data_IF_826254947648
#
_entry.id   IF_826254947648
#
_cell.length_a   1.000
_cell.length_b   1.000
_cell.length_c   1.000
_cell.angle_alpha   90.00
_cell.angle_beta   90.00
_cell.angle_gamma   90.00
#
_symmetry.space_group_name_H-M   'P 1'
#
loop_
_entity.id
_entity.type
_entity.pdbx_description
1 polymer ?
#
# COMPACT_ATOMS: atom_id res chain seq x y z
N UNK A 1 -34.27 35.39 69.90
CA UNK A 1 -34.18 34.31 69.36
C UNK A 1 -34.30 34.39 67.93
N UNK A 2 -32.91 34.29 67.22
CA UNK A 2 -32.93 33.91 65.97
C UNK A 2 -33.05 33.16 64.81
N UNK A 3 -33.24 33.01 63.67
CA UNK A 3 -33.61 31.60 63.22
C UNK A 3 -32.21 31.78 62.43
N UNK A 4 -31.04 30.86 62.36
CA UNK A 4 -30.37 30.82 61.73
C UNK A 4 -30.43 30.16 59.98
N UNK A 5 -30.49 30.96 58.99
CA UNK A 5 -30.63 30.54 58.06
C UNK A 5 -29.37 29.96 57.42
N UNK A 6 -29.84 28.64 57.03
CA UNK A 6 -29.00 27.16 56.88
C UNK A 6 -28.50 27.47 55.35
N UNK A 7 -27.61 28.49 54.43
CA UNK A 7 -27.36 28.29 53.45
C UNK A 7 -26.62 27.39 53.34
N UNK A 8 -27.17 26.26 52.12
CA UNK A 8 -27.30 24.97 51.59
C UNK A 8 -26.31 25.60 50.17
N UNK A 9 -24.83 25.10 50.30
CA UNK A 9 -24.48 25.61 48.97
C UNK A 9 -24.22 24.41 48.90
N UNK A 10 -25.04 24.61 46.93
CA UNK A 10 -25.11 23.52 46.43
C UNK A 10 -23.87 23.42 45.46
N UNK A 11 -22.83 22.77 45.83
CA UNK A 11 -21.43 22.36 44.97
C UNK A 11 -22.23 21.54 43.59
N UNK A 12 -22.18 22.29 42.40
CA UNK A 12 -22.31 21.79 41.75
C UNK A 12 -21.03 20.77 41.01
N UNK A 13 -20.77 19.80 40.85
CA UNK A 13 -19.88 19.09 40.16
C UNK A 13 -19.94 18.77 38.61
N UNK A 14 -19.44 20.23 37.98
CA UNK A 14 -19.34 19.73 36.80
C UNK A 14 -17.98 18.35 36.35
N UNK A 15 -18.72 17.57 36.05
CA UNK A 15 -17.94 16.24 35.84
C UNK A 15 -17.55 16.52 33.73
N UNK A 16 -16.10 17.11 33.68
CA UNK A 16 -15.53 16.98 32.56
C UNK A 16 -15.05 15.52 32.30
N UNK A 17 -16.18 15.30 31.60
CA UNK A 17 -15.82 14.22 30.39
C UNK A 17 -14.55 14.58 29.23
N UNK A 18 -13.60 13.86 29.71
CA UNK A 18 -12.94 14.04 28.74
C UNK A 18 -12.70 12.70 27.93
N UNK A 19 -13.47 13.11 26.19
CA UNK A 19 -13.38 12.40 25.51
C UNK A 19 -12.19 11.90 24.66
N UNK A 20 -11.18 10.50 24.74
CA UNK A 20 -10.57 10.14 24.57
C UNK A 20 -10.73 10.31 22.86
N UNK A 21 -10.52 10.79 22.57
CA UNK A 21 -10.41 11.12 20.28
C UNK A 21 -9.08 9.73 20.60
N UNK A 22 -9.70 8.88 20.41
CA UNK A 22 -8.86 7.64 19.96
C UNK A 22 -8.30 7.87 18.15
N UNK A 23 -7.22 8.24 18.20
CA UNK A 23 -6.75 8.31 17.05
C UNK A 23 -6.52 6.65 16.27
N UNK A 24 -7.62 6.21 15.34
CA UNK A 24 -7.25 5.03 14.74
C UNK A 24 -6.42 5.58 13.67
N UNK A 25 -4.84 4.83 13.84
CA UNK A 25 -3.99 5.12 13.31
C UNK A 25 -4.52 4.10 12.10
N UNK A 26 -4.92 4.15 10.59
CA UNK A 26 -5.12 3.18 9.77
C UNK A 26 -4.40 3.28 9.46
N UNK A 27 -3.37 1.52 9.72
CA UNK A 27 -2.17 1.16 8.60
C UNK A 27 -2.73 1.69 7.23
N UNK A 28 -1.93 2.29 6.79
CA UNK A 28 -1.93 2.73 5.05
C UNK A 28 -0.98 1.46 4.10
N UNK A 29 -2.32 0.69 4.30
CA UNK A 29 -2.03 -0.32 2.92
C UNK A 29 -2.39 0.67 1.63
N UNK A 30 -1.72 1.35 1.01
CA UNK A 30 -1.88 1.92 0.02
C UNK A 30 -3.07 1.86 -0.68
N UNK A 31 -4.08 2.11 -0.45
CA UNK A 31 -5.26 1.84 -1.14
C UNK A 31 -5.68 2.06 -2.94
N UNK A 32 -4.17 2.85 -3.15
CA UNK A 32 -4.66 3.58 -4.51
C UNK A 32 -4.56 2.37 -5.37
N UNK A 33 -5.27 2.33 -6.61
CA UNK A 33 -5.60 1.46 -7.41
C UNK A 33 -5.39 2.45 -8.49
N UNK A 34 -5.16 1.51 -9.81
CA UNK A 34 -4.98 1.61 -10.80
C UNK A 34 -5.67 0.73 -12.33
N UNK A 35 -6.51 0.80 -12.95
CA UNK A 35 -7.34 -0.30 -14.75
C UNK A 35 -6.07 -0.09 -15.19
N UNK A 36 -5.95 -1.05 -15.61
CA UNK A 36 -4.62 -1.67 -16.05
C UNK A 36 -4.79 -0.72 -17.55
N UNK A 37 -5.84 -0.58 -18.23
CA UNK A 37 -5.92 -0.15 -19.43
C UNK A 37 -5.31 1.49 -19.62
N UNK A 38 -5.51 1.93 -18.25
CA UNK A 38 -4.74 3.22 -17.90
C UNK A 38 -3.03 3.21 -17.37
N UNK A 39 -2.35 2.42 -17.54
CA UNK A 39 -1.16 2.10 -16.93
C UNK A 39 -0.50 2.22 -18.63
N UNK A 40 1.04 2.80 -18.05
CA UNK A 40 1.76 3.08 -19.38
C UNK A 40 1.86 1.68 -20.30
N UNK A 41 2.28 1.92 -21.96
CA UNK A 41 1.93 0.60 -22.82
C UNK A 41 3.82 -0.17 -22.28
N UNK A 42 4.55 0.31 -21.76
CA UNK A 42 5.57 -0.76 -21.41
C UNK A 42 5.36 -1.41 -19.90
N UNK A 43 4.16 -0.84 -19.12
CA UNK A 43 3.42 -1.81 -18.22
C UNK A 43 3.19 -2.57 -18.46
N UNK A 44 1.64 -2.27 -19.45
CA UNK A 44 1.15 -3.53 -20.12
C UNK A 44 1.68 -4.80 -20.63
N UNK A 45 3.05 -4.26 -21.21
CA UNK A 45 3.47 -5.25 -21.87
C UNK A 45 4.67 -6.42 -20.99
N UNK A 46 4.93 -5.84 -19.58
CA UNK A 46 5.47 -6.54 -18.50
C UNK A 46 3.90 -7.19 -17.93
N UNK A 47 2.80 -7.14 -17.70
CA UNK A 47 1.82 -8.20 -17.38
C UNK A 47 1.95 -9.47 -18.31
N UNK A 48 1.82 -8.60 -19.72
CA UNK A 48 1.74 -9.87 -20.89
C UNK A 48 2.79 -10.60 -20.62
N UNK A 49 4.04 -10.45 -20.67
CA UNK A 49 5.63 -10.82 -20.02
C UNK A 49 5.02 -11.98 -18.90
N UNK A 50 4.72 -11.22 -17.71
CA UNK A 50 4.66 -11.76 -16.43
C UNK A 50 3.23 -13.44 -16.56
N UNK A 51 2.42 -12.95 -17.51
CA UNK A 51 1.29 -14.17 -17.57
C UNK A 51 1.70 -15.23 -18.60
N UNK A 52 3.17 -15.35 -19.68
CA UNK A 52 3.70 -15.51 -20.62
C UNK A 52 4.68 -16.60 -20.01
N UNK A 53 5.51 -16.32 -18.29
CA UNK A 53 6.66 -16.60 -17.97
C UNK A 53 7.72 -16.42 -18.52
N UNK A 54 9.09 -16.96 -18.21
CA UNK A 54 10.15 -16.68 -18.65
C UNK A 54 10.12 -17.53 -19.79
N UNK A 55 11.32 -16.62 -20.79
CA UNK A 55 12.57 -15.86 -20.58
C UNK A 55 11.76 -14.29 -20.34
N UNK A 56 12.81 -13.46 -19.53
CA UNK A 56 12.00 -11.92 -19.27
C UNK A 56 13.38 -11.14 -19.62
N UNK A 57 12.76 -9.94 -19.76
CA UNK A 57 13.87 -8.81 -20.60
C UNK A 57 15.28 -8.41 -19.91
N UNK A 58 14.55 -8.41 -18.42
CA UNK A 58 15.84 -7.91 -17.21
C UNK A 58 15.96 -9.09 -17.05
N UNK A 59 17.55 -9.38 -16.28
CA UNK A 59 18.07 -10.43 -15.44
C UNK A 59 17.50 -10.54 -13.90
N UNK A 60 16.87 -9.21 -13.56
CA UNK A 60 16.00 -9.27 -12.54
C UNK A 60 14.62 -9.56 -12.35
N UNK A 61 14.27 -9.68 -13.16
CA UNK A 61 13.32 -9.97 -13.72
C UNK A 61 12.30 -11.44 -12.58
N UNK A 62 11.66 -11.53 -12.11
CA UNK A 62 10.97 -12.79 -10.99
C UNK A 62 11.67 -12.90 -9.86
N UNK A 63 12.60 -11.99 -9.35
CA UNK A 63 13.47 -12.46 -8.29
C UNK A 63 12.37 -11.71 -6.91
N UNK A 64 12.78 -12.46 -6.13
CA UNK A 64 11.73 -12.28 -4.66
C UNK A 64 11.99 -11.00 -4.30
N UNK A 65 10.59 -10.10 -3.74
CA UNK A 65 10.31 -9.01 -3.80
C UNK A 65 10.33 -8.86 -2.19
N UNK A 66 10.56 -8.13 -1.22
CA UNK A 66 10.77 -8.62 0.37
C UNK A 66 9.45 -8.28 1.14
N UNK A 67 9.33 -6.82 0.30
CA UNK A 67 7.84 -6.23 0.83
C UNK A 67 8.33 -5.44 2.42
N UNK A 68 9.88 -4.85 2.32
CA UNK A 68 10.89 -4.84 3.67
C UNK A 68 9.83 -3.26 4.45
N UNK A 69 9.28 -2.51 3.57
CA UNK A 69 8.29 -1.19 4.25
C UNK A 69 7.22 -1.18 4.15
N UNK A 70 6.75 -2.58 4.24
CA UNK A 70 5.22 -3.11 4.65
C UNK A 70 4.35 -2.49 3.89
N UNK A 71 4.67 -1.84 3.01
CA UNK A 71 3.45 -1.09 1.93
C UNK A 71 2.50 -2.22 1.31
N UNK A 72 2.60 -3.21 0.54
CA UNK A 72 1.89 -4.42 0.34
C UNK A 72 1.55 -5.40 1.59
N UNK A 73 0.24 -6.18 1.29
CA UNK A 73 -0.49 -6.79 2.03
C UNK A 73 0.87 -7.89 2.85
N UNK A 74 0.92 -8.32 4.10
CA UNK A 74 1.95 -8.63 4.64
C UNK A 74 1.42 -10.38 4.18
N UNK A 75 2.38 -11.08 3.72
CA UNK A 75 2.75 -12.26 3.27
C UNK A 75 4.10 -12.79 3.72
N UNK A 76 3.90 -14.43 3.11
CA UNK A 76 5.12 -15.04 3.35
C UNK A 76 6.40 -14.86 2.47
N UNK A 77 7.48 -14.88 3.03
CA UNK A 77 8.82 -14.17 2.18
C UNK A 77 8.94 -14.20 0.51
N UNK A 78 8.66 -15.34 0.30
CA UNK A 78 8.71 -15.91 -1.31
C UNK A 78 7.32 -15.13 -2.44
N UNK A 79 6.33 -14.22 -1.32
CA UNK A 79 5.35 -14.53 -1.94
C UNK A 79 5.42 -13.78 -2.91
N UNK A 80 5.91 -12.37 -2.83
CA UNK A 80 6.18 -11.39 -3.81
C UNK A 80 7.25 -11.65 -5.14
N UNK A 81 7.15 -11.27 -5.96
CA UNK A 81 8.75 -10.77 -7.46
C UNK A 81 7.99 -9.90 -7.92
N UNK A 82 8.75 -9.09 -8.11
CA UNK A 82 9.69 -7.77 -9.05
C UNK A 82 9.39 -7.70 -10.51
N UNK A 83 9.08 -6.80 -11.10
CA UNK A 83 9.66 -7.12 -12.90
C UNK A 83 9.76 -5.65 -13.36
N UNK A 84 10.46 -5.59 -13.93
CA UNK A 84 10.88 -4.37 -14.31
C UNK A 84 9.88 -3.69 -15.67
N UNK A 85 9.50 -2.59 -15.06
CA UNK A 85 8.82 -2.12 -16.02
C UNK A 85 10.17 -0.83 -17.08
N UNK A 86 10.09 -0.81 -18.00
CA UNK A 86 10.90 0.30 -19.04
C UNK A 86 10.65 1.16 -19.29
N UNK A 87 11.26 2.32 -19.05
CA UNK A 87 11.08 3.58 -19.32
C UNK A 87 12.39 3.78 -20.59
N UNK A 88 11.21 4.34 -21.51
CA UNK A 88 11.64 4.94 -22.87
C UNK A 88 13.05 5.48 -22.65
N UNK A 89 14.00 5.68 -23.06
CA UNK A 89 15.03 6.61 -23.19
C UNK A 89 15.67 6.72 -21.79
N UNK A 90 15.64 5.79 -20.89
CA UNK A 90 16.69 5.73 -19.80
C UNK A 90 17.74 4.91 -20.26
N UNK A 91 18.63 5.18 -19.96
CA UNK A 91 20.04 4.02 -20.00
C UNK A 91 20.43 3.39 -19.12
N UNK A 92 19.00 3.54 -17.76
CA UNK A 92 19.19 1.98 -17.04
C UNK A 92 17.87 1.15 -16.95
N UNK A 93 17.91 0.34 -15.98
CA UNK A 93 16.63 0.20 -15.51
C UNK A 93 15.19 0.98 -15.52
N UNK A 94 15.58 2.34 -14.92
CA UNK A 94 15.27 3.14 -14.47
C UNK A 94 13.93 2.59 -12.97
N UNK A 95 13.25 3.62 -12.49
CA UNK A 95 12.26 3.24 -11.40
C UNK A 95 10.95 2.72 -11.34
N UNK A 96 10.37 2.40 -12.66
CA UNK A 96 9.26 1.74 -12.76
C UNK A 96 8.99 0.23 -12.48
N UNK A 97 8.55 -0.09 -11.35
CA UNK A 97 8.13 -1.92 -11.61
C UNK A 97 6.49 -2.03 -11.29
N UNK A 98 6.78 -3.38 -11.67
CA UNK A 98 5.32 -4.54 -11.07
C UNK A 98 5.90 -5.22 -10.25
N UNK A 99 5.09 -4.95 -9.28
CA UNK A 99 5.26 -6.32 -7.76
C UNK A 99 4.13 -7.55 -8.06
N UNK A 100 4.01 -8.65 -8.20
CA UNK A 100 3.30 -9.47 -8.10
C UNK A 100 3.33 -10.52 -6.91
N UNK A 101 1.92 -10.58 -6.49
CA UNK A 101 2.03 -12.58 -5.40
C UNK A 101 0.79 -13.05 -6.18
N UNK A 102 1.48 -14.58 -5.55
CA UNK A 102 0.87 -15.47 -5.67
C UNK A 102 1.31 -16.64 -6.61
N UNK A 103 0.92 -17.22 -7.47
CA UNK A 103 1.73 -17.89 -8.21
C UNK A 103 2.21 -17.24 -9.44
N UNK A 104 3.36 -17.34 -9.80
CA UNK A 104 3.90 -16.97 -11.18
C UNK A 104 3.61 -16.43 -12.27
N UNK A 105 2.61 -16.85 -12.85
CA UNK A 105 2.12 -16.99 -14.22
C UNK A 105 0.61 -16.20 -13.82
N UNK A 106 0.18 -16.56 -13.02
CA UNK A 106 -1.56 -16.24 -12.78
C UNK A 106 -1.29 -16.08 -11.18
N UNK A 107 -0.66 -14.96 -11.45
CA UNK A 107 -0.76 -14.03 -9.27
C UNK A 107 -1.99 -13.82 -8.92
N UNK A 108 -1.83 -13.58 -7.74
CA UNK A 108 -3.64 -13.18 -7.21
C UNK A 108 -3.45 -11.83 -7.13
N UNK A 109 -2.49 -10.59 -7.02
CA UNK A 109 -2.66 -9.72 -7.51
C UNK A 109 -1.21 -9.04 -8.08
N UNK A 110 -1.37 -8.02 -8.63
CA UNK A 110 -0.39 -7.24 -9.16
C UNK A 110 -0.22 -5.62 -8.20
N UNK A 111 0.82 -4.58 -7.81
CA UNK A 111 0.93 -3.70 -8.18
C UNK A 111 1.66 -3.10 -9.00
N UNK A 112 1.69 -1.34 -9.20
CA UNK A 112 2.30 -0.50 -10.18
C UNK A 112 3.27 -0.41 -9.30
N UNK A 113 4.67 0.32 -9.43
CA UNK A 113 5.06 1.53 -8.40
C UNK A 113 5.84 2.16 -10.02
N UNK A 114 6.08 3.67 -9.78
CA UNK A 114 6.45 4.46 -10.74
C UNK A 114 7.60 5.25 -10.38
N UNK A 115 8.27 5.05 -8.92
CA UNK A 115 8.97 5.91 -8.23
C UNK A 115 9.80 4.99 -7.04
N UNK A 116 10.35 3.86 -7.74
CA UNK A 116 11.19 2.67 -6.86
C UNK A 116 10.25 2.14 -5.73
N UNK A 117 9.51 1.72 -5.47
CA UNK A 117 9.03 1.05 -4.69
C UNK A 117 8.73 1.96 -3.21
N UNK A 118 8.36 3.82 -3.54
CA UNK A 118 8.31 4.23 -2.71
C UNK A 118 6.34 4.68 -2.49
N UNK A 119 5.94 4.25 -3.43
CA UNK A 119 4.25 4.23 -3.64
C UNK A 119 4.10 3.23 -4.45
N UNK A 120 2.95 2.28 -4.19
CA UNK A 120 2.37 1.59 -5.13
C UNK A 120 0.82 2.07 -5.17
N UNK A 121 0.14 1.39 -6.68
CA UNK A 121 -0.88 1.23 -7.23
C UNK A 121 -1.45 -0.43 -7.26
N UNK A 122 -2.35 -0.81 -7.07
CA UNK A 122 -2.87 -2.05 -7.29
C UNK A 122 -3.82 -1.66 -8.33
N UNK A 123 -3.32 -2.74 -9.51
CA UNK A 123 -3.62 -3.02 -10.55
C UNK A 123 -4.70 -3.93 -10.58
N UNK A 124 -5.97 -3.09 -11.23
CA UNK A 124 -7.46 -3.49 -11.41
C UNK A 124 -7.17 -4.22 -12.96
N UNK A 125 -8.21 -4.98 -13.08
CA UNK A 125 -8.54 -5.69 -14.54
C UNK A 125 -9.62 -4.70 -14.76
#
# INVERSE_FOLDING_TARGET
MVPRDVRHLAATLVAATVVALASVACARTSGATVVATDLPNEARETLANIRRGPPFPYERDGVAFGNREKLLPAQPRTYYREYTVRTPGASTRGARRIVCGGAPTVPDACWYTGDHYQTFARIVE
#
